data_IF_762118970763
#
_entry.id   IF_762118970763
#
_cell.length_a   1.000
_cell.length_b   1.000
_cell.length_c   1.000
_cell.angle_alpha   90.00
_cell.angle_beta   90.00
_cell.angle_gamma   90.00
#
_symmetry.space_group_name_H-M   'P 1'
#
loop_
_entity.id
_entity.type
_entity.pdbx_description
1 polymer ?
#
# COMPACT_ATOMS: atom_id res chain seq x y z
N UNK A 1 -22.43 22.30 -19.23
CA UNK A 1 -22.03 20.87 -19.14
C UNK A 1 -22.41 20.45 -18.06
N UNK A 2 -23.35 19.32 -17.65
CA UNK A 2 -23.22 18.19 -16.58
C UNK A 2 -22.33 17.76 -16.02
N UNK A 3 -21.64 17.93 -15.28
CA UNK A 3 -19.88 16.82 -15.26
C UNK A 3 -20.46 15.52 -14.57
N UNK A 4 -19.54 14.53 -15.07
CA UNK A 4 -19.70 13.05 -14.74
C UNK A 4 -18.60 13.05 -13.80
N UNK A 5 -19.12 12.67 -12.68
CA UNK A 5 -17.98 12.62 -11.19
C UNK A 5 -17.50 11.02 -11.65
N UNK A 6 -15.76 11.37 -11.65
CA UNK A 6 -15.16 9.75 -11.24
C UNK A 6 -15.03 9.85 -9.87
N UNK A 7 -14.79 8.46 -9.23
CA UNK A 7 -14.80 8.85 -7.82
C UNK A 7 -13.88 7.04 -7.55
N UNK A 8 -12.71 7.23 -6.67
CA UNK A 8 -12.20 6.45 -6.12
C UNK A 8 -12.35 6.37 -4.31
N UNK A 9 -12.95 5.16 -4.45
CA UNK A 9 -13.34 4.61 -3.19
C UNK A 9 -12.48 3.40 -2.81
N UNK A 10 -12.49 3.64 -1.29
CA UNK A 10 -10.62 2.89 -0.79
C UNK A 10 -11.50 2.54 0.72
N UNK A 11 -11.29 0.91 0.44
CA UNK A 11 -12.06 0.50 1.39
C UNK A 11 -10.70 -0.37 2.29
N UNK A 12 -10.63 0.36 3.65
CA UNK A 12 -9.24 0.65 4.16
C UNK A 12 -9.54 -0.89 4.83
N UNK A 13 -8.49 -1.45 5.19
CA UNK A 13 -7.96 -3.10 5.37
C UNK A 13 -8.57 -4.48 4.62
N UNK A 14 -9.41 -3.83 3.12
CA UNK A 14 -10.09 -5.12 2.75
C UNK A 14 -9.18 -5.88 1.73
N UNK A 15 -8.86 -7.27 2.34
CA UNK A 15 -8.14 -7.72 1.14
C UNK A 15 -8.50 -8.95 0.75
N UNK A 16 -8.05 -10.23 0.06
CA UNK A 16 -8.89 -11.29 -0.49
C UNK A 16 -7.84 -11.94 -0.26
N UNK A 17 -8.50 -13.25 0.60
CA UNK A 17 -7.89 -14.64 0.82
C UNK A 17 -9.12 -15.72 0.77
N UNK A 18 -8.25 -16.55 0.15
CA UNK A 18 -8.72 -17.92 0.06
C UNK A 18 -9.44 -18.75 1.75
N UNK A 19 -8.63 -18.15 2.72
CA UNK A 19 -9.30 -18.82 4.35
C UNK A 19 -10.55 -18.38 4.49
N UNK A 20 -11.42 -19.01 5.02
CA UNK A 20 -12.82 -18.64 5.51
C UNK A 20 -12.21 -18.24 7.16
N UNK A 21 -11.73 -18.79 7.90
CA UNK A 21 -11.66 -18.89 9.42
C UNK A 21 -11.29 -17.43 9.60
N UNK A 22 -11.85 -17.39 10.64
CA UNK A 22 -11.49 -15.59 10.91
C UNK A 22 -11.58 -14.78 9.96
N UNK A 23 -11.93 -15.09 8.46
CA UNK A 23 -12.02 -13.86 7.58
C UNK A 23 -13.21 -13.30 7.41
N UNK A 24 -13.40 -11.99 8.09
CA UNK A 24 -14.38 -11.06 8.21
C UNK A 24 -15.22 -10.47 7.29
N UNK A 25 -14.28 -10.62 5.59
CA UNK A 25 -14.70 -10.54 4.58
C UNK A 25 -15.60 -11.38 4.71
N UNK A 26 -15.09 -12.45 3.77
CA UNK A 26 -15.87 -13.49 3.67
C UNK A 26 -17.04 -14.00 4.33
N UNK A 27 -17.37 -13.86 5.76
CA UNK A 27 -18.41 -14.32 6.41
C UNK A 27 -19.56 -12.66 6.37
N UNK A 28 -19.16 -11.74 5.82
CA UNK A 28 -19.98 -10.81 5.83
C UNK A 28 -21.41 -10.78 4.46
N UNK A 29 -22.61 -10.04 5.06
CA UNK A 29 -23.11 -10.34 3.93
C UNK A 29 -23.27 -9.10 3.39
N UNK A 30 -22.90 -8.59 2.01
CA UNK A 30 -22.09 -7.87 1.26
C UNK A 30 -22.85 -8.26 -0.51
N UNK A 31 -23.93 -7.65 -0.34
CA UNK A 31 -24.96 -7.79 -1.60
C UNK A 31 -24.95 -6.54 -3.06
N UNK A 32 -24.17 -5.66 -2.21
CA UNK A 32 -24.04 -4.69 -3.25
C UNK A 32 -22.48 -4.92 -3.66
N UNK A 33 -21.06 -5.22 -2.65
CA UNK A 33 -20.21 -5.35 -3.28
C UNK A 33 -20.32 -6.57 -4.25
N UNK A 34 -20.78 -7.71 -3.72
CA UNK A 34 -20.88 -8.77 -4.57
C UNK A 34 -21.56 -8.80 -5.81
N UNK A 35 -22.83 -8.12 -6.12
CA UNK A 35 -22.83 -7.65 -7.35
C UNK A 35 -22.19 -6.34 -8.51
N UNK A 36 -21.22 -5.86 -7.88
CA UNK A 36 -20.48 -4.78 -8.24
C UNK A 36 -19.32 -5.81 -9.05
N UNK A 37 -18.83 -7.01 -8.66
CA UNK A 37 -17.77 -7.53 -8.81
C UNK A 37 -18.31 -8.35 -9.89
N UNK A 38 -19.61 -9.04 -9.90
CA UNK A 38 -20.27 -9.85 -10.81
C UNK A 38 -20.56 -9.04 -12.12
N UNK A 39 -20.86 -7.89 -11.75
CA UNK A 39 -21.75 -7.22 -13.21
C UNK A 39 -20.19 -5.79 -13.57
N UNK A 40 -19.20 -5.37 -13.09
CA UNK A 40 -18.31 -4.81 -13.22
C UNK A 40 -17.15 -5.85 -14.11
N UNK A 41 -16.32 -4.82 -14.51
CA UNK A 41 -14.72 -5.24 -14.83
C UNK A 41 -14.29 -5.02 -13.28
N UNK A 42 -13.63 -6.21 -12.93
CA UNK A 42 -12.74 -5.75 -11.40
C UNK A 42 -11.46 -6.73 -11.60
N UNK A 43 -9.95 -6.37 -11.23
CA UNK A 43 -9.13 -6.85 -10.78
C UNK A 43 -8.21 -6.67 -9.44
N UNK A 44 -6.83 -7.49 -9.29
CA UNK A 44 -6.37 -7.29 -8.27
C UNK A 44 -5.02 -6.78 -8.49
N UNK A 45 -4.71 -6.00 -7.27
CA UNK A 45 -3.64 -5.72 -7.25
C UNK A 45 -2.52 -6.27 -6.11
N UNK A 46 -1.21 -6.14 -6.06
CA UNK A 46 -0.78 -6.04 -5.09
C UNK A 46 -0.24 -5.10 -3.87
N UNK A 47 -0.69 -4.94 -2.94
CA UNK A 47 -0.47 -4.09 -1.74
C UNK A 47 0.69 -4.13 -0.85
N UNK A 48 1.49 -4.84 -0.67
CA UNK A 48 2.37 -5.53 -0.12
C UNK A 48 3.55 -5.73 -0.35
N UNK A 49 4.44 -5.42 -0.03
CA UNK A 49 5.95 -5.65 -0.33
C UNK A 49 6.58 -5.01 -0.93
N UNK A 50 7.12 -5.67 -2.13
CA UNK A 50 8.21 -4.97 -3.09
C UNK A 50 7.50 -3.73 -4.25
N UNK A 51 6.16 -4.69 -4.32
CA UNK A 51 5.25 -3.95 -5.35
C UNK A 51 4.84 -2.36 -4.78
N UNK A 52 5.05 -1.75 -3.61
CA UNK A 52 4.57 -0.75 -2.77
C UNK A 52 6.15 -0.22 -2.14
N UNK A 53 7.01 -0.75 -2.61
CA UNK A 53 8.19 0.14 -1.85
C UNK A 53 8.10 -0.12 -0.22
N UNK A 54 8.08 -1.28 -0.14
CA UNK A 54 8.40 -2.07 1.14
C UNK A 54 9.50 -3.41 0.83
N UNK A 55 10.49 -3.65 2.26
CA UNK A 55 10.68 -5.25 2.16
C UNK A 55 10.02 -6.13 1.56
N UNK A 56 10.61 -7.26 0.72
CA UNK A 56 9.79 -8.23 0.80
C UNK A 56 8.93 -8.96 1.55
N UNK A 57 7.47 -9.49 1.88
CA UNK A 57 7.18 -10.07 2.87
C UNK A 57 6.41 -9.13 3.84
N UNK A 58 7.03 -8.06 3.66
CA UNK A 58 6.14 -6.65 4.77
C UNK A 58 5.23 -6.67 4.51
N UNK A 59 3.84 -6.58 5.41
CA UNK A 59 2.40 -6.47 4.96
C UNK A 59 2.47 -4.75 4.50
N UNK A 60 1.51 -4.22 3.99
CA UNK A 60 1.27 -3.04 3.41
C UNK A 60 0.76 -2.27 4.74
N UNK A 61 0.72 -0.74 4.49
CA UNK A 61 -0.66 -0.24 5.70
C UNK A 61 -1.12 0.75 5.03
N UNK A 62 -1.83 1.91 5.60
CA UNK A 62 -2.58 3.43 5.32
C UNK A 62 -1.43 4.00 4.34
N UNK A 63 -0.54 4.52 5.21
CA UNK A 63 0.13 5.36 4.65
C UNK A 63 0.57 4.99 3.46
N UNK A 64 1.46 3.93 3.29
CA UNK A 64 2.42 3.42 2.09
C UNK A 64 0.83 3.24 0.47
N UNK A 65 0.23 2.55 1.46
CA UNK A 65 -0.69 2.30 0.21
C UNK A 65 -1.79 3.64 -0.72
N UNK A 66 -1.84 4.52 0.65
CA UNK A 66 -2.48 6.37 0.04
C UNK A 66 -1.14 6.62 -0.90
N UNK A 67 -0.28 6.82 -0.58
CA UNK A 67 0.90 7.31 -1.23
C UNK A 67 1.27 6.09 -2.06
N UNK A 68 1.14 5.26 -3.25
CA UNK A 68 1.20 4.75 -4.00
C UNK A 68 -0.04 5.07 -5.20
N UNK A 69 -0.91 4.89 -5.10
CA UNK A 69 -2.40 5.53 -5.04
C UNK A 69 -2.03 6.78 -5.67
N UNK A 70 -1.79 7.65 -4.84
CA UNK A 70 -2.00 9.30 -5.04
C UNK A 70 -0.62 9.23 -5.94
N UNK A 71 0.42 8.68 -6.22
CA UNK A 71 1.66 9.68 -6.85
C UNK A 71 1.52 8.33 -7.85
N UNK A 72 1.17 7.76 -8.28
CA UNK A 72 1.09 6.64 -9.63
C UNK A 72 1.93 5.79 -9.76
N UNK A 73 2.93 5.19 -8.70
CA UNK A 73 4.13 4.97 -8.86
C UNK A 73 4.51 4.20 -7.53
N UNK A 74 5.16 3.74 -7.68
CA UNK A 74 5.73 2.72 -6.64
C UNK A 74 6.70 3.72 -6.20
N UNK A 75 6.76 3.67 -4.40
CA UNK A 75 7.12 4.72 -3.43
C UNK A 75 7.90 4.40 -2.02
N UNK A 76 9.36 4.52 -2.71
CA UNK A 76 10.70 3.61 -1.72
C UNK A 76 9.71 3.98 -0.23
N UNK A 77 9.97 3.40 0.66
CA UNK A 77 9.68 3.65 1.98
C UNK A 77 10.92 4.19 2.38
N UNK A 78 10.82 5.15 3.98
CA UNK A 78 12.14 5.62 4.29
C UNK A 78 12.57 4.52 5.02
N UNK A 79 12.07 3.65 5.22
CA UNK A 79 13.12 2.47 5.87
C UNK A 79 13.93 1.41 5.36
N UNK A 80 12.94 1.52 3.82
CA UNK A 80 14.04 1.02 2.73
C UNK A 80 15.20 1.61 2.02
N UNK A 81 14.55 3.06 2.26
CA UNK A 81 15.89 4.52 2.30
C UNK A 81 16.89 4.34 3.16
N UNK A 82 16.83 4.32 4.27
CA UNK A 82 17.38 4.37 5.12
C UNK A 82 18.16 2.91 5.59
N UNK A 83 18.12 1.49 5.09
CA UNK A 83 18.20 0.51 5.32
C UNK A 83 19.25 0.06 4.22
N UNK A 84 19.30 0.92 2.84
CA UNK A 84 20.45 0.94 2.07
C UNK A 84 21.08 2.04 2.02
N UNK A 85 21.08 2.88 2.83
CA UNK A 85 21.90 4.08 3.54
C UNK A 85 22.87 3.53 4.21
N UNK A 86 22.55 2.59 4.87
CA UNK A 86 23.41 1.89 5.97
C UNK A 86 23.89 1.11 5.52
N UNK A 87 23.57 -0.28 4.60
CA UNK A 87 24.44 -0.82 3.91
C UNK A 87 24.90 -0.23 2.97
N UNK A 88 25.71 0.44 2.59
CA UNK A 88 26.07 1.32 1.31
C UNK A 88 27.42 2.08 2.35
N UNK A 89 27.17 2.81 3.44
CA UNK A 89 27.66 3.35 4.02
C UNK A 89 27.37 5.30 3.91
N UNK A 90 26.81 5.21 2.83
CA UNK A 90 25.99 6.45 2.58
C UNK A 90 25.57 7.34 3.98
N UNK A 91 24.54 6.30 5.22
CA UNK A 91 24.16 6.71 6.20
C UNK A 91 25.65 7.49 7.07
N UNK A 92 26.86 6.87 7.37
CA UNK A 92 27.97 7.56 8.06
C UNK A 92 28.10 8.73 7.99
N UNK A 93 27.97 9.59 6.38
CA UNK A 93 28.04 10.70 5.41
C UNK A 93 26.75 11.28 5.71
N UNK A 94 26.00 11.18 6.34
CA UNK A 94 25.08 12.10 6.39
C UNK A 94 25.20 13.25 7.42
N UNK A 95 25.53 14.51 6.42
CA UNK A 95 25.95 16.14 7.27
C UNK A 95 25.25 16.88 8.84
N UNK A 96 23.45 16.11 8.38
CA UNK A 96 22.71 16.14 9.35
C UNK A 96 22.94 15.12 11.12
N UNK A 97 22.98 14.17 10.91
CA UNK A 97 23.99 13.04 12.03
C UNK A 97 24.74 13.63 12.48
N UNK A 98 26.06 13.55 11.31
CA UNK A 98 27.29 14.29 11.92
C UNK A 98 27.72 15.66 13.29
N UNK A 99 27.17 16.53 12.47
CA UNK A 99 26.65 17.84 13.23
C UNK A 99 26.05 17.47 14.11
N UNK A 100 24.87 16.42 14.95
CA UNK A 100 24.36 16.27 16.02
C UNK A 100 25.16 15.59 16.77
N UNK A 101 26.18 14.97 15.98
CA UNK A 101 27.02 14.06 17.36
C UNK A 101 28.49 14.59 17.44
N UNK A 102 28.45 15.87 16.83
CA UNK A 102 29.55 17.02 17.90
C UNK A 102 29.10 17.97 18.67
#
# INVERSE_FOLDING_TARGET
MTYKPVMLVVLDGWGISEEEEGNAIFLARKPFYNQLKEKYPHCILEASGEAVGLPAGQMGNSEVGHLNMGAGRIVYQELTRINRAIRSGEFKRNIVLNQALE
#
